data_IF_011267032114
#
_entry.id   IF_011267032114
#
_cell.length_a   1.000
_cell.length_b   1.000
_cell.length_c   1.000
_cell.angle_alpha   90.00
_cell.angle_beta   90.00
_cell.angle_gamma   90.00
#
_symmetry.space_group_name_H-M   'P 1'
#
loop_
_entity.id
_entity.type
_entity.pdbx_description
1 polymer ?
#
# COMPACT_ATOMS: atom_id res chain seq x y z
N UNK A 1 -17.28 31.57 -9.94
CA UNK A 1 -16.02 32.22 -9.59
C UNK A 1 -14.91 30.80 -8.66
N UNK A 2 -13.96 31.97 -8.85
CA UNK A 2 -12.75 30.49 -8.48
C UNK A 2 -13.18 29.90 -7.15
N UNK A 3 -13.05 28.90 -6.58
CA UNK A 3 -12.83 28.26 -5.24
C UNK A 3 -12.10 28.80 -5.01
N UNK A 4 -11.45 29.10 -3.46
CA UNK A 4 -10.31 29.33 -2.61
C UNK A 4 -10.11 27.79 -2.36
N UNK A 5 -8.70 27.12 -2.43
CA UNK A 5 -8.49 25.88 -1.81
C UNK A 5 -7.05 26.72 -0.86
N UNK A 6 -7.23 26.00 0.51
CA UNK A 6 -5.87 25.86 1.18
C UNK A 6 -5.92 24.50 1.61
N UNK A 7 -4.55 24.30 1.56
CA UNK A 7 -3.96 22.90 1.86
C UNK A 7 -2.86 23.17 3.36
N UNK A 8 -3.49 22.66 4.47
CA UNK A 8 -2.36 22.42 5.79
C UNK A 8 -1.74 21.05 5.86
N UNK A 9 -0.52 20.93 6.93
CA UNK A 9 0.01 19.78 7.47
C UNK A 9 -0.71 20.19 8.71
N UNK A 10 -1.44 18.81 9.23
CA UNK A 10 -1.49 19.09 10.60
C UNK A 10 -0.69 17.76 11.79
N UNK A 11 0.09 18.34 12.31
CA UNK A 11 0.61 17.28 12.91
C UNK A 11 0.21 17.22 14.43
N UNK A 12 0.32 15.54 15.13
CA UNK A 12 -0.22 15.96 16.22
C UNK A 12 -1.80 15.09 16.11
N UNK A 13 -2.44 14.61 15.12
CA UNK A 13 -3.41 13.88 14.96
C UNK A 13 -3.18 11.93 14.95
N UNK A 14 -3.82 12.00 16.13
CA UNK A 14 -3.76 10.13 16.23
C UNK A 14 -4.88 9.53 15.91
N UNK A 15 -5.74 10.19 16.15
CA UNK A 15 -6.95 9.02 15.97
C UNK A 15 -8.44 10.20 15.57
N UNK A 16 -9.50 8.97 14.92
CA UNK A 16 -10.77 10.02 14.24
C UNK A 16 -11.40 11.06 15.55
N UNK A 17 -11.26 11.15 16.47
CA UNK A 17 -11.37 12.11 17.40
C UNK A 17 -10.85 12.95 17.10
N UNK A 18 -9.32 13.60 17.22
CA UNK A 18 -8.35 14.19 16.06
C UNK A 18 -9.44 15.01 15.10
N UNK A 19 -9.03 13.85 13.92
CA UNK A 19 -10.19 14.54 12.97
C UNK A 19 -11.10 15.24 13.23
N UNK A 20 -12.18 14.56 13.79
CA UNK A 20 -13.41 15.36 14.11
C UNK A 20 -13.37 17.02 14.79
N UNK A 21 -12.53 17.01 15.89
CA UNK A 21 -11.95 18.55 16.39
C UNK A 21 -11.43 19.10 15.53
N UNK A 22 -10.20 18.86 14.55
CA UNK A 22 -9.86 19.77 13.66
C UNK A 22 -10.78 19.57 12.57
N UNK A 23 -11.90 18.67 11.67
CA UNK A 23 -12.46 19.35 11.16
C UNK A 23 -13.66 19.84 11.96
N UNK A 24 -14.38 20.20 12.96
CA UNK A 24 -15.30 21.31 13.89
C UNK A 24 -14.91 22.66 14.02
N UNK A 25 -13.23 22.77 13.99
CA UNK A 25 -13.06 23.54 13.80
C UNK A 25 -12.50 24.74 12.65
N UNK A 26 -12.05 23.78 11.96
CA UNK A 26 -12.00 24.38 10.35
C UNK A 26 -13.67 24.81 9.59
N UNK A 27 -14.73 24.00 9.99
CA UNK A 27 -15.64 24.69 9.58
C UNK A 27 -16.70 25.70 10.24
N UNK A 28 -15.71 26.10 11.00
CA UNK A 28 -15.97 27.64 11.93
C UNK A 28 -15.45 28.84 11.41
N UNK A 29 -14.22 28.31 10.45
CA UNK A 29 -13.88 29.86 9.57
C UNK A 29 -14.37 30.22 8.61
N UNK A 30 -14.39 31.56 8.93
CA UNK A 30 -15.62 32.90 7.80
C UNK A 30 -14.97 31.93 6.43
N UNK A 31 -16.05 31.53 5.56
CA UNK A 31 -15.97 31.53 4.28
C UNK A 31 -15.27 30.09 3.88
N UNK A 32 -14.82 29.25 4.81
CA UNK A 32 -14.79 27.98 4.27
C UNK A 32 -16.45 27.45 4.37
N UNK A 33 -16.65 26.58 2.86
CA UNK A 33 -17.67 25.87 2.56
C UNK A 33 -17.40 24.45 3.19
N UNK A 34 -16.34 23.86 1.86
CA UNK A 34 -16.42 22.32 2.72
C UNK A 34 -14.97 22.33 3.35
N UNK A 35 -14.57 21.34 4.20
CA UNK A 35 -13.50 20.87 4.92
C UNK A 35 -12.82 18.91 5.10
N UNK A 36 -12.06 19.04 4.69
CA UNK A 36 -11.63 17.76 4.40
C UNK A 36 -10.83 17.60 5.03
N UNK A 37 -10.73 16.77 6.23
CA UNK A 37 -9.05 16.10 7.15
C UNK A 37 -9.03 14.73 6.85
N UNK A 38 -8.05 14.54 6.79
CA UNK A 38 -7.29 12.73 6.00
C UNK A 38 -6.35 13.13 7.20
N UNK A 39 -6.67 11.71 8.47
CA UNK A 39 -5.73 11.16 9.45
C UNK A 39 -4.36 10.38 8.61
N UNK A 40 -4.69 9.96 7.84
CA UNK A 40 -3.31 9.18 6.84
C UNK A 40 -2.51 9.80 6.45
N UNK A 41 -2.59 10.86 5.61
CA UNK A 41 -1.63 11.78 5.53
C UNK A 41 -1.56 12.91 6.38
N UNK A 42 -2.14 13.30 7.59
CA UNK A 42 -2.20 14.00 8.66
C UNK A 42 -2.24 15.73 7.65
N UNK A 43 -3.02 15.60 6.69
CA UNK A 43 -3.53 16.96 5.88
C UNK A 43 -5.10 17.59 6.17
N UNK A 44 -5.05 18.93 6.28
CA UNK A 44 -6.51 19.02 6.44
C UNK A 44 -6.88 20.25 5.11
N UNK A 45 -7.77 20.61 4.27
CA UNK A 45 -7.85 21.06 3.21
C UNK A 45 -9.63 21.67 2.97
N UNK A 46 -9.23 22.77 2.68
CA UNK A 46 -10.54 23.54 3.07
C UNK A 46 -10.82 24.52 1.82
N UNK A 47 -12.12 24.32 1.64
CA UNK A 47 -12.45 25.07 0.44
C UNK A 47 -13.44 26.02 0.66
N UNK A 48 -13.53 27.24 0.14
CA UNK A 48 -14.46 28.22 0.11
C UNK A 48 -14.51 29.69 -0.82
N UNK A 49 -15.03 29.99 -0.56
CA UNK A 49 -15.30 31.63 -1.09
C UNK A 49 -13.86 32.69 -1.03
N UNK A 50 -13.91 34.17 -1.48
CA UNK A 50 -13.05 34.70 -1.33
C UNK A 50 -12.48 35.29 -0.11
N UNK A 51 -13.65 35.03 0.90
CA UNK A 51 -13.18 35.58 2.18
C UNK A 51 -12.23 34.38 2.92
N UNK A 52 -12.34 33.20 2.35
CA UNK A 52 -11.20 32.23 3.18
C UNK A 52 -9.74 32.69 2.82
N UNK A 53 -9.34 32.49 4.10
CA UNK A 53 -7.89 33.19 4.72
C UNK A 53 -7.06 32.21 4.93
N UNK A 54 -5.75 31.92 5.12
CA UNK A 54 -4.89 31.07 5.11
C UNK A 54 -4.51 31.38 6.52
N UNK A 55 -4.66 32.58 6.95
CA UNK A 55 -3.82 32.60 8.30
C UNK A 55 -5.25 32.54 9.60
N UNK A 56 -6.56 32.51 9.29
CA UNK A 56 -7.27 31.80 9.71
C UNK A 56 -7.47 30.56 9.78
N UNK A 57 -7.65 29.59 8.59
CA UNK A 57 -7.16 28.51 9.09
C UNK A 57 -6.43 27.66 9.52
N UNK A 58 -4.95 28.32 9.64
CA UNK A 58 -3.94 27.94 10.89
C UNK A 58 -4.36 28.20 11.92
N UNK A 59 -4.67 29.36 12.33
CA UNK A 59 -5.18 29.79 13.61
C UNK A 59 -6.05 28.67 14.37
N UNK A 60 -7.07 28.63 13.26
CA UNK A 60 -7.70 27.71 13.33
C UNK A 60 -7.49 25.89 14.62
N UNK A 61 -6.61 26.06 13.16
CA UNK A 61 -6.10 24.43 13.68
C UNK A 61 -5.15 24.39 14.76
N UNK A 62 -4.45 25.88 15.36
CA UNK A 62 -3.62 25.91 16.42
C UNK A 62 -4.39 25.98 17.83
N UNK A 63 -5.36 26.54 17.87
CA UNK A 63 -6.40 27.02 18.57
C UNK A 63 -7.13 25.59 18.77
N UNK A 64 -7.07 24.65 18.28
CA UNK A 64 -7.94 23.38 18.27
C UNK A 64 -6.54 22.26 18.83
N UNK A 65 -5.78 23.03 19.59
CA UNK A 65 -4.32 22.29 20.14
C UNK A 65 -3.53 21.14 19.07
N UNK A 66 -3.58 21.56 18.12
CA UNK A 66 -2.57 20.59 16.66
C UNK A 66 -1.49 21.57 16.24
N UNK A 67 -0.44 21.18 15.92
CA UNK A 67 0.45 21.92 15.39
C UNK A 67 0.37 21.99 13.73
N UNK A 68 0.54 23.38 13.07
CA UNK A 68 0.46 23.28 11.48
C UNK A 68 1.84 23.62 10.86
N UNK A 69 1.99 22.91 10.31
CA UNK A 69 3.68 23.14 9.68
C UNK A 69 3.35 24.02 8.31
N UNK A 70 3.67 25.21 9.06
CA UNK A 70 3.54 26.38 7.78
C UNK A 70 3.90 26.10 6.43
N UNK A 71 3.31 25.45 5.52
CA UNK A 71 3.88 25.96 4.20
C UNK A 71 4.02 27.43 3.55
N UNK A 72 4.64 27.80 3.94
CA UNK A 72 4.95 29.68 3.65
C UNK A 72 4.98 29.22 2.10
N UNK A 73 4.26 30.40 1.45
CA UNK A 73 3.43 30.44 0.15
C UNK A 73 4.71 30.65 -0.89
N UNK A 74 5.13 29.30 -1.03
CA UNK A 74 6.14 28.87 -2.36
C UNK A 74 5.48 27.83 -2.65
N UNK A 75 5.02 27.30 -3.66
CA UNK A 75 4.76 25.69 -4.65
C UNK A 75 6.30 25.75 -3.90
N UNK A 76 6.22 24.79 -2.55
CA UNK A 76 7.33 24.00 -2.60
C UNK A 76 6.74 22.58 -3.10
N UNK A 77 7.23 22.69 -4.77
CA UNK A 77 7.71 20.98 -4.87
C UNK A 77 7.61 20.92 -3.31
N UNK A 78 6.80 19.78 -2.87
CA UNK A 78 7.25 18.63 -1.83
C UNK A 78 8.62 17.86 -2.67
N UNK A 79 9.76 17.95 -1.87
CA UNK A 79 10.62 17.21 -2.53
C UNK A 79 10.37 16.55 -3.05
N UNK A 80 10.52 16.21 -4.13
CA UNK A 80 10.16 15.10 -5.09
C UNK A 80 11.15 14.08 -4.40
N UNK A 81 10.34 13.63 -3.12
CA UNK A 81 10.97 12.14 -2.90
C UNK A 81 11.51 11.27 -3.53
N UNK A 82 13.14 11.54 -4.40
CA UNK A 82 13.26 10.75 -5.49
C UNK A 82 12.07 9.76 -5.83
N UNK A 83 11.48 9.16 -6.48
CA UNK A 83 10.91 8.39 -6.76
C UNK A 83 11.53 7.06 -6.09
N UNK A 84 13.02 6.75 -6.34
CA UNK A 84 13.80 6.14 -5.52
C UNK A 84 14.22 5.55 -3.89
N UNK A 85 13.89 7.17 -3.56
CA UNK A 85 13.64 7.14 -1.96
C UNK A 85 12.91 6.38 -1.39
N UNK A 86 11.43 6.70 -1.70
CA UNK A 86 10.16 6.00 -1.52
C UNK A 86 10.36 4.47 -1.68
N UNK A 87 11.22 3.81 -2.99
CA UNK A 87 10.98 2.90 -3.34
C UNK A 87 12.37 1.55 -2.73
N UNK A 88 12.84 2.46 -2.10
CA UNK A 88 14.85 1.94 -1.28
C UNK A 88 14.27 0.51 -0.66
N UNK A 89 13.33 0.87 0.59
CA UNK A 89 13.35 -0.41 1.21
C UNK A 89 12.71 -1.61 0.32
N UNK A 90 11.77 -1.85 -0.39
CA UNK A 90 10.91 -2.61 -0.92
C UNK A 90 12.45 -2.90 -1.93
N UNK A 91 13.12 -2.65 -3.08
CA UNK A 91 14.11 -2.76 -3.75
C UNK A 91 15.41 -3.23 -2.65
N UNK A 92 15.55 -2.92 -1.53
CA UNK A 92 16.33 -3.50 -0.63
C UNK A 92 16.41 -4.95 -0.23
N UNK A 93 14.73 -5.25 0.09
CA UNK A 93 13.98 -6.53 0.60
C UNK A 93 13.88 -7.12 -0.41
N UNK A 94 14.03 -7.09 -1.91
CA UNK A 94 13.93 -7.63 -2.97
C UNK A 94 15.32 -7.97 -3.25
N UNK A 95 16.13 -7.23 -3.29
CA UNK A 95 18.07 -7.64 -3.60
C UNK A 95 17.93 -8.56 -2.60
N UNK A 96 17.94 -8.44 -1.45
CA UNK A 96 18.33 -9.37 -0.24
C UNK A 96 17.53 -10.54 -0.41
N UNK A 97 16.51 -10.91 -0.77
CA UNK A 97 15.82 -12.33 -0.93
C UNK A 97 16.45 -13.20 -2.39
N UNK A 98 16.33 -12.08 -3.31
CA UNK A 98 17.66 -12.47 -4.70
C UNK A 98 19.31 -13.13 -4.43
N UNK A 99 19.58 -12.29 -3.65
CA UNK A 99 21.38 -12.84 -3.39
C UNK A 99 20.91 -14.09 -2.48
N UNK A 100 19.76 -14.03 -1.28
CA UNK A 100 20.00 -15.48 -0.40
C UNK A 100 19.76 -16.54 -1.36
N UNK A 101 18.57 -16.06 -2.67
CA UNK A 101 18.11 -17.39 -3.50
C UNK A 101 19.10 -17.49 -3.82
N UNK A 102 20.24 -16.94 -4.61
CA UNK A 102 21.18 -17.13 -5.49
C UNK A 102 22.51 -18.00 -3.97
N UNK A 103 22.64 -17.44 -3.51
CA UNK A 103 23.81 -17.93 -2.65
C UNK A 103 23.54 -19.13 -2.10
N UNK A 104 22.26 -19.66 -1.48
CA UNK A 104 21.55 -20.80 -1.33
C UNK A 104 21.73 -21.89 -1.98
N UNK A 105 21.89 -22.35 -3.25
CA UNK A 105 21.69 -23.02 -4.60
C UNK A 105 22.14 -22.76 -5.26
N UNK A 106 22.96 -21.34 -6.14
CA UNK A 106 22.84 -21.14 -7.28
C UNK A 106 21.50 -20.95 -8.30
N UNK A 107 21.89 -20.76 -9.33
CA UNK A 107 20.89 -20.58 -10.34
C UNK A 107 19.33 -21.51 -10.71
N UNK A 108 20.10 -22.99 -10.29
CA UNK A 108 19.33 -24.24 -10.36
C UNK A 108 18.61 -23.86 -8.74
N UNK A 109 16.83 -23.80 -9.28
CA UNK A 109 15.51 -23.82 -8.38
C UNK A 109 16.03 -22.29 -8.14
N UNK A 110 16.35 -21.61 -7.93
CA UNK A 110 16.55 -20.04 -7.61
C UNK A 110 15.42 -18.95 -7.82
N UNK A 111 14.25 -19.34 -8.32
CA UNK A 111 12.94 -19.03 -8.65
C UNK A 111 11.93 -19.37 -7.76
N UNK A 112 11.86 -20.81 -7.60
CA UNK A 112 11.69 -20.89 -6.19
C UNK A 112 11.67 -20.69 -5.07
N UNK A 113 13.20 -20.63 -4.54
CA UNK A 113 13.61 -20.34 -3.49
C UNK A 113 13.31 -18.46 -3.00
N UNK A 114 13.83 -17.86 -4.49
CA UNK A 114 13.11 -16.07 -4.36
C UNK A 114 11.47 -15.86 -3.87
N UNK A 115 10.85 -17.23 -4.92
CA UNK A 115 9.02 -17.18 -4.33
C UNK A 115 8.99 -17.40 -3.23
N UNK A 116 9.40 -18.45 -2.36
CA UNK A 116 9.43 -18.17 -1.26
C UNK A 116 9.87 -17.99 0.17
N UNK A 117 11.05 -16.87 -0.21
CA UNK A 117 11.57 -16.01 0.30
C UNK A 117 10.90 -14.47 0.48
N UNK A 118 10.42 -14.20 -1.14
CA UNK A 118 9.27 -13.53 -1.44
C UNK A 118 8.20 -13.38 -0.25
N UNK A 119 7.47 -14.45 -0.54
CA UNK A 119 6.25 -14.63 0.35
C UNK A 119 6.12 -14.65 1.10
N UNK A 120 7.16 -15.30 2.26
CA UNK A 120 7.42 -15.11 3.79
C UNK A 120 8.03 -13.90 4.54
N UNK A 121 8.77 -13.25 4.21
CA UNK A 121 9.31 -11.59 4.34
C UNK A 121 7.97 -10.82 4.02
N UNK A 122 7.38 -10.40 2.59
CA UNK A 122 6.32 -9.99 2.65
C UNK A 122 4.81 -10.24 3.66
N UNK A 123 4.25 -11.38 3.90
CA UNK A 123 3.54 -11.90 4.77
C UNK A 123 3.67 -11.52 5.98
N UNK A 124 5.07 -11.42 6.48
CA UNK A 124 5.33 -11.22 7.55
C UNK A 124 5.32 -9.44 7.79
N UNK A 125 5.69 -8.53 6.56
CA UNK A 125 5.21 -7.31 7.29
C UNK A 125 3.74 -7.43 7.37
N UNK A 126 3.21 -7.89 6.55
CA UNK A 126 1.67 -7.51 6.65
C UNK A 126 1.21 -8.24 8.26
N UNK A 127 2.02 -9.38 8.88
CA UNK A 127 1.01 -9.72 10.17
C UNK A 127 1.81 -8.97 11.04
N UNK A 128 2.68 -7.62 11.24
CA UNK A 128 3.32 -6.71 11.75
C UNK A 128 2.12 -6.07 12.78
N UNK A 129 1.22 -5.41 11.58
CA UNK A 129 0.17 -5.09 11.98
C UNK A 129 -1.58 -5.71 10.65
N UNK A 130 -2.07 -7.02 11.13
CA UNK A 130 -3.05 -7.38 10.66
C UNK A 130 -4.11 -6.77 10.50
N UNK A 131 -4.55 -6.25 11.55
CA UNK A 131 -6.15 -5.50 11.67
C UNK A 131 -5.53 -3.88 10.45
N UNK A 132 -4.64 -3.37 10.56
CA UNK A 132 -4.52 -2.39 9.77
C UNK A 132 -4.39 -2.94 7.89
N UNK A 133 -3.63 -3.81 8.09
CA UNK A 133 -4.15 -4.75 6.83
C UNK A 133 -4.70 -4.95 6.06
N UNK A 134 -5.42 -6.25 6.97
CA UNK A 134 -7.19 -6.29 6.57
C UNK A 134 -8.41 -5.53 6.16
N UNK A 135 -8.34 -4.09 7.04
CA UNK A 135 -9.07 -3.29 6.52
C UNK A 135 -8.51 -2.17 5.39
N UNK A 136 -6.73 -2.25 5.15
CA UNK A 136 -6.85 -1.34 3.94
C UNK A 136 -6.83 -2.33 2.43
N UNK A 137 -6.62 -3.97 2.85
CA UNK A 137 -6.84 -4.97 1.67
C UNK A 137 -8.33 -4.91 1.22
N UNK A 138 -9.32 -4.83 2.10
CA UNK A 138 -10.87 -4.73 1.58
C UNK A 138 -11.21 -3.80 0.98
N UNK A 139 -10.54 -2.84 0.98
CA UNK A 139 -10.70 -1.74 0.13
C UNK A 139 -10.74 -1.82 -1.58
N UNK A 140 -10.01 -2.80 -2.08
CA UNK A 140 -9.78 -3.04 -3.56
C UNK A 140 -9.68 -4.80 -3.66
N UNK A 141 -9.39 -5.46 -2.68
CA UNK A 141 -9.45 -6.85 -2.72
C UNK A 141 -10.68 -7.53 -2.96
N UNK A 142 -11.44 -8.31 -4.16
CA UNK A 142 -12.94 -8.26 -4.56
C UNK A 142 -13.26 -9.52 -3.47
N UNK A 143 -12.66 -10.13 -2.87
CA UNK A 143 -12.82 -11.46 -1.47
C UNK A 143 -13.19 -10.69 -0.66
N UNK A 144 -12.08 -9.82 -0.17
CA UNK A 144 -11.26 -9.14 1.13
C UNK A 144 -13.10 -7.93 1.32
N UNK A 145 -13.74 -7.37 0.52
CA UNK A 145 -14.68 -6.52 0.32
C UNK A 145 -16.24 -7.14 0.61
N UNK A 146 -15.88 -8.44 0.52
CA UNK A 146 -17.79 -9.27 0.63
C UNK A 146 -17.52 -10.52 2.37
N UNK A 147 -16.14 -10.53 2.36
CA UNK A 147 -16.00 -11.25 3.22
C UNK A 147 -14.56 -10.78 4.19
N UNK A 148 -14.93 -9.78 5.00
CA UNK A 148 -13.81 -8.36 5.79
C UNK A 148 -12.71 -9.53 6.80
N UNK A 149 -12.76 -11.22 6.82
CA UNK A 149 -12.11 -11.91 7.66
C UNK A 149 -11.30 -12.65 6.77
N UNK A 150 -11.22 -12.77 5.00
CA UNK A 150 -10.28 -13.05 4.35
C UNK A 150 -9.00 -12.24 4.41
N UNK A 151 -9.28 -10.91 4.46
CA UNK A 151 -7.76 -10.13 4.82
C UNK A 151 -7.21 -10.23 6.46
N UNK A 152 -7.55 -10.74 7.39
CA UNK A 152 -7.10 -11.44 7.98
C UNK A 152 -6.44 -12.66 7.47
N UNK A 153 -6.50 -13.94 6.68
CA UNK A 153 -6.50 -15.10 6.73
C UNK A 153 -5.12 -15.12 5.33
N UNK A 154 -5.60 -13.94 4.68
CA UNK A 154 -4.97 -13.61 3.26
C UNK A 154 -3.05 -13.51 3.62
N UNK A 155 -2.27 -13.46 4.53
CA UNK A 155 -0.85 -13.45 5.09
C UNK A 155 -0.57 -14.17 5.32
N UNK A 156 -1.53 -15.37 6.03
CA UNK A 156 -1.04 -16.56 6.48
C UNK A 156 -1.60 -17.57 5.15
N UNK A 157 -1.90 -17.53 4.51
CA UNK A 157 -2.46 -17.80 2.95
C UNK A 157 -0.30 -18.09 2.38
N UNK A 158 -0.61 -16.60 2.17
CA UNK A 158 0.92 -16.12 1.30
C UNK A 158 2.52 -16.55 2.59
N UNK A 159 2.30 -16.91 3.68
CA UNK A 159 3.29 -17.50 4.37
C UNK A 159 3.12 -18.78 4.11
N UNK A 160 2.30 -19.74 3.97
CA UNK A 160 1.85 -20.97 3.82
C UNK A 160 2.37 -21.21 2.31
N UNK A 161 2.37 -20.51 1.33
CA UNK A 161 2.91 -20.85 -0.03
C UNK A 161 4.60 -20.47 0.35
N UNK A 162 5.14 -19.46 0.70
CA UNK A 162 6.38 -19.86 1.30
C UNK A 162 7.35 -20.52 1.42
N UNK A 163 6.58 -21.02 2.65
CA UNK A 163 7.17 -23.05 3.10
C UNK A 163 7.04 -23.25 2.23
N UNK A 164 5.90 -23.70 1.66
CA UNK A 164 5.37 -24.95 0.32
C UNK A 164 6.82 -24.66 -0.89
N UNK A 165 7.16 -23.35 -1.10
CA UNK A 165 8.07 -23.14 -2.33
C UNK A 165 9.37 -23.69 -2.07
N UNK A 166 9.48 -23.53 -0.59
CA UNK A 166 11.21 -23.80 0.26
C UNK A 166 10.84 -25.51 0.30
N UNK A 167 9.82 -25.99 0.41
CA UNK A 167 9.46 -27.56 0.78
C UNK A 167 9.73 -28.25 -0.57
N UNK A 168 9.13 -28.02 -1.12
CA UNK A 168 8.56 -28.76 -2.61
C UNK A 168 8.34 -27.87 -3.78
N UNK A 169 9.61 -26.98 -4.26
CA UNK A 169 9.89 -26.38 -5.37
C UNK A 169 9.40 -26.42 -6.75
N UNK A 170 8.89 -27.44 -6.69
CA UNK A 170 9.04 -28.62 -8.37
C UNK A 170 7.15 -28.87 -8.23
N UNK A 171 6.63 -28.95 -7.38
CA UNK A 171 4.99 -29.35 -6.92
C UNK A 171 4.22 -28.45 -8.66
N UNK A 172 3.99 -28.88 -9.47
CA UNK A 172 2.84 -29.11 -10.27
C UNK A 172 1.57 -27.71 -9.64
N UNK A 173 1.15 -28.37 -8.78
CA UNK A 173 -0.12 -28.21 -8.29
C UNK A 173 0.04 -26.80 -7.29
N UNK A 174 1.22 -26.44 -6.35
CA UNK A 174 1.61 -25.11 -6.06
C UNK A 174 1.67 -24.12 -6.99
N UNK A 175 1.97 -23.95 -8.16
CA UNK A 175 2.28 -23.70 -9.28
C UNK A 175 0.99 -23.08 -9.53
N UNK A 176 0.25 -24.02 -10.20
CA UNK A 176 -1.18 -23.63 -10.62
C UNK A 176 -1.68 -22.94 -9.32
N UNK A 177 -1.68 -23.38 -8.44
CA UNK A 177 -2.25 -22.81 -7.44
C UNK A 177 -2.09 -20.63 -7.25
N UNK A 178 -0.79 -20.72 -6.92
CA UNK A 178 -0.33 -19.63 -6.86
C UNK A 178 -0.38 -18.66 -8.01
N UNK A 179 -0.29 -19.27 -9.31
CA UNK A 179 -0.79 -18.32 -10.56
C UNK A 179 -2.12 -17.98 -10.74
N UNK A 180 -3.09 -18.96 -9.60
CA UNK A 180 -4.52 -18.51 -10.11
C UNK A 180 -4.98 -17.63 -8.84
N UNK A 181 -4.74 -17.59 -7.44
CA UNK A 181 -4.42 -16.63 -6.81
C UNK A 181 -3.47 -15.23 -6.66
N UNK A 182 -2.41 -15.24 -7.77
CA UNK A 182 -1.96 -14.10 -7.78
C UNK A 182 -2.76 -13.12 -9.19
N UNK A 183 -3.02 -13.51 -10.13
CA UNK A 183 -4.09 -13.63 -11.33
C UNK A 183 -5.52 -12.90 -10.26
N UNK A 184 -6.09 -13.68 -9.54
CA UNK A 184 -7.49 -13.12 -8.82
C UNK A 184 -6.75 -11.95 -8.19
N UNK A 185 -5.89 -12.31 -7.28
CA UNK A 185 -5.67 -10.40 -6.35
C UNK A 185 -5.37 -9.26 -7.44
N UNK A 186 -4.32 -9.78 -8.85
CA UNK A 186 -4.28 -8.64 -9.37
C UNK A 186 -5.53 -7.99 -10.17
N UNK A 187 -6.49 -8.79 -10.11
CA UNK A 187 -8.13 -8.14 -10.66
C UNK A 187 -9.00 -7.09 -10.06
N UNK A 188 -8.44 -7.47 -8.59
CA UNK A 188 -8.81 -6.20 -7.82
C UNK A 188 -8.14 -5.05 -7.44
N UNK A 189 -6.84 -5.39 -7.52
CA UNK A 189 -5.89 -4.09 -8.08
C UNK A 189 -5.83 -3.45 -9.51
N UNK A 190 -6.37 -4.04 -10.79
CA UNK A 190 -6.58 -3.17 -11.69
C UNK A 190 -7.48 -2.70 -11.87
N UNK A 191 -8.69 -3.35 -10.93
CA UNK A 191 -9.96 -2.54 -11.06
C UNK A 191 -10.25 -1.12 -10.46
N UNK A 192 -9.32 -1.24 -9.03
CA UNK A 192 -8.63 -0.13 -8.06
C UNK A 192 -8.39 1.03 -9.06
N UNK A 193 -7.17 0.42 -9.27
CA UNK A 193 -6.43 1.62 -10.45
C UNK A 193 -7.53 2.21 -11.90
N UNK A 194 -7.71 1.12 -12.35
CA UNK A 194 -8.76 2.05 -13.42
C UNK A 194 -9.99 3.06 -13.00
N UNK A 195 -10.31 2.48 -11.12
CA UNK A 195 -11.14 3.86 -11.16
C UNK A 195 -10.62 4.96 -10.12
N UNK A 196 -9.33 5.34 -10.45
CA UNK A 196 -8.65 6.07 -10.12
C UNK A 196 -8.74 6.38 -8.62
N UNK A 197 -9.03 5.62 -7.78
CA UNK A 197 -9.30 5.64 -6.71
C UNK A 197 -7.68 5.54 -5.84
N UNK A 198 -7.02 6.23 -5.31
CA UNK A 198 -6.11 6.61 -4.61
C UNK A 198 -5.73 6.22 -3.08
N UNK A 199 -5.39 4.58 -3.32
CA UNK A 199 -5.52 3.70 -2.16
C UNK A 199 -4.48 3.80 -1.33
N UNK A 200 -3.37 3.57 0.09
CA UNK A 200 -2.01 3.39 0.45
C UNK A 200 -2.32 1.97 -0.01
N UNK A 201 -1.02 1.33 -0.35
CA UNK A 201 0.09 -0.16 -0.70
C UNK A 201 -0.39 -0.99 0.70
N UNK A 202 -0.83 -1.87 0.84
CA UNK A 202 -1.31 -2.83 1.76
C UNK A 202 0.35 -4.00 1.74
N UNK A 203 0.76 -4.02 0.64
CA UNK A 203 1.61 -4.92 0.45
C UNK A 203 2.93 -5.09 1.54
N UNK A 204 3.47 -3.76 2.11
CA UNK A 204 4.14 -3.77 2.90
C UNK A 204 4.03 -3.64 4.35
N UNK A 205 3.01 -3.82 4.92
CA UNK A 205 1.90 -3.43 5.78
C UNK A 205 1.63 -2.50 5.93
N UNK A 206 1.19 -1.66 6.85
CA UNK A 206 1.06 -0.47 7.34
C UNK A 206 2.27 0.50 7.98
N UNK A 207 3.20 0.21 7.45
CA UNK A 207 4.57 0.65 8.64
C UNK A 207 5.18 1.16 7.38
N UNK A 208 4.72 0.68 5.93
CA UNK A 208 5.37 1.55 4.69
C UNK A 208 4.08 2.30 3.57
N UNK A 209 3.89 3.68 3.90
CA UNK A 209 2.91 4.04 2.50
C UNK A 209 3.77 4.01 1.68
N UNK A 210 3.30 3.34 0.28
CA UNK A 210 3.65 3.49 -0.94
C UNK A 210 2.49 3.58 -1.76
N UNK A 211 2.40 4.39 -2.85
CA UNK A 211 1.76 4.38 -3.81
C UNK A 211 1.01 3.02 -4.76
N UNK A 212 -0.07 2.87 -4.59
CA UNK A 212 -0.64 1.32 -4.62
C UNK A 212 -0.63 0.80 -6.07
N UNK A 213 -0.44 1.97 -7.00
CA UNK A 213 -0.96 2.21 -8.18
C UNK A 213 0.44 1.16 -9.08
N UNK A 214 1.65 1.15 -8.98
CA UNK A 214 2.30 0.52 -10.02
C UNK A 214 2.83 -0.65 -9.48
N UNK A 215 3.07 -0.55 -7.73
CA UNK A 215 4.34 -1.93 -7.47
C UNK A 215 3.30 -2.85 -6.91
N UNK A 216 2.32 -2.48 -6.79
CA UNK A 216 1.42 -3.90 -6.42
C UNK A 216 1.21 -4.83 -7.79
N UNK A 217 0.92 -3.85 -8.75
CA UNK A 217 0.89 -4.50 -10.48
C UNK A 217 1.89 -5.48 -10.58
N UNK A 218 2.51 -4.66 -10.76
CA UNK A 218 4.59 -5.61 -11.24
C UNK A 218 4.51 -6.30 -10.08
N UNK A 219 4.43 -6.44 -8.87
CA UNK A 219 5.05 -7.28 -7.72
C UNK A 219 4.11 -8.42 -8.27
N UNK A 220 2.24 -8.41 -8.64
CA UNK A 220 1.13 -9.78 -8.43
C UNK A 220 1.69 -10.57 -9.87
N UNK A 221 2.23 -9.20 -10.98
CA UNK A 221 2.07 -10.25 -12.29
C UNK A 221 3.62 -10.74 -12.37
N UNK A 222 4.56 -10.30 -11.63
CA UNK A 222 5.45 -10.53 -11.40
C UNK A 222 5.89 -11.87 -11.17
N UNK A 223 5.04 -12.42 -9.76
CA UNK A 223 4.50 -13.25 -9.26
C UNK A 223 4.07 -14.37 -10.22
N UNK A 224 3.21 -13.98 -10.61
CA UNK A 224 1.83 -14.66 -11.62
C UNK A 224 2.87 -15.16 -12.82
N UNK A 225 3.88 -14.28 -13.56
CA UNK A 225 4.64 -14.81 -14.59
C UNK A 225 6.10 -15.73 -14.32
N UNK A 226 6.38 -15.45 -13.20
CA UNK A 226 7.39 -16.84 -12.40
C UNK A 226 6.49 -17.96 -12.13
N UNK A 227 4.94 -18.15 -11.45
CA UNK A 227 4.44 -19.38 -11.66
C UNK A 227 4.40 -19.80 -12.43
N UNK A 228 3.51 -19.08 -13.74
CA UNK A 228 3.26 -19.72 -14.65
C UNK A 228 4.26 -20.31 -15.91
N UNK A 229 5.92 -19.83 -15.50
CA UNK A 229 6.90 -20.20 -16.26
C UNK A 229 7.68 -21.83 -15.44
N UNK A 230 7.37 -21.58 -14.04
CA UNK A 230 7.09 -22.68 -13.52
C UNK A 230 6.24 -23.55 -14.14
N UNK A 231 5.67 -23.60 -13.42
CA UNK A 231 4.30 -24.44 -14.61
C UNK A 231 4.85 -24.93 -15.71
N UNK A 232 5.00 -24.57 -16.40
CA UNK A 232 5.11 -24.55 -18.20
C UNK A 232 6.44 -25.59 -17.99
N UNK A 233 7.61 -24.90 -17.11
CA UNK A 233 8.89 -25.91 -17.15
C UNK A 233 8.42 -27.32 -16.35
N UNK A 234 7.41 -27.17 -15.56
CA UNK A 234 7.38 -28.72 -14.28
C UNK A 234 6.85 -29.23 -15.22
N UNK A 235 5.78 -28.96 -16.24
CA UNK A 235 4.79 -29.56 -17.23
C UNK A 235 5.71 -30.37 -18.21
N UNK A 236 6.53 -29.95 -18.23
CA UNK A 236 7.54 -30.89 -19.85
C UNK A 236 8.59 -31.66 -19.56
N UNK A 237 8.96 -31.55 -18.18
CA UNK A 237 10.35 -32.49 -17.59
C UNK A 237 9.37 -33.59 -16.97
N UNK A 238 7.68 -33.26 -16.73
CA UNK A 238 6.51 -34.68 -16.67
C UNK A 238 6.28 -35.54 -17.89
N UNK A 239 6.72 -35.49 -19.13
CA UNK A 239 5.78 -35.64 -20.47
C UNK A 239 7.23 -36.06 -21.22
N UNK A 240 8.80 -35.75 -20.55
CA UNK A 240 9.76 -36.44 -20.87
C UNK A 240 10.15 -38.02 -19.81
#
# INVERSE_FOLDING_TARGET
MPDRFVRLHVAGMTCNACVARVESALAQVAGADHVHVDLGQGTAMVSGGESLDQTSVEYAVQAAGYEVATTGSAAHELPASSTFQTFKPLMVALGLIAIGSLASGGLEGAMGRFMGGFFLVFSGLKMLDLPGFAKAYSNYDLLARRVPSYGLIYPFLEASLGCAYLAVPTSLGLHAFTLALMLFSSLGVIRSVLRAEELPCACMGTSIQLPMTTVTIVEDLGMAAMAGWMLVESSLTLNL
#
